data_IF_246263775127
#
_entry.id   IF_246263775127
#
_cell.length_a   1.000
_cell.length_b   1.000
_cell.length_c   1.000
_cell.angle_alpha   90.00
_cell.angle_beta   90.00
_cell.angle_gamma   90.00
#
_symmetry.space_group_name_H-M   'P 1'
#
loop_
_entity.id
_entity.type
_entity.pdbx_description
1 polymer ?
#
# COMPACT_ATOMS: atom_id res chain seq x y z
N UNK A 1 8.74 10.60 -19.54
CA UNK A 1 7.82 11.08 -19.47
C UNK A 1 7.42 12.80 -18.86
N UNK A 2 7.16 13.62 -19.07
CA UNK A 2 7.02 14.87 -18.78
C UNK A 2 6.76 14.66 -16.85
N UNK A 3 7.00 15.84 -16.16
CA UNK A 3 6.49 15.30 -14.85
C UNK A 3 5.10 16.04 -14.68
N UNK A 4 4.72 16.73 -15.26
CA UNK A 4 3.19 17.28 -15.17
C UNK A 4 2.32 15.92 -15.52
N UNK A 5 2.41 14.97 -16.84
CA UNK A 5 2.19 13.88 -17.03
C UNK A 5 2.25 12.56 -15.59
N UNK A 6 3.37 12.83 -15.54
CA UNK A 6 3.84 11.61 -14.45
C UNK A 6 2.43 12.53 -13.15
N UNK A 7 2.70 12.92 -12.76
CA UNK A 7 1.35 13.80 -12.06
C UNK A 7 0.54 13.07 -11.91
N UNK A 8 -0.46 13.28 -12.96
CA UNK A 8 -1.70 13.27 -13.57
C UNK A 8 -1.82 12.09 -13.72
N UNK A 9 -1.25 11.30 -14.13
CA UNK A 9 -1.12 9.61 -13.72
C UNK A 9 -1.52 9.48 -12.61
N UNK A 10 -0.89 10.13 -11.82
CA UNK A 10 -0.57 9.77 -10.25
C UNK A 10 -2.12 9.74 -9.70
N UNK A 11 -2.43 11.12 -10.04
CA UNK A 11 -4.05 11.49 -9.86
C UNK A 11 -5.50 10.42 -10.15
N UNK A 12 -5.13 9.93 -11.39
CA UNK A 12 -5.87 9.00 -11.54
C UNK A 12 -5.61 7.79 -11.18
N UNK A 13 -4.55 7.21 -10.87
CA UNK A 13 -4.36 6.14 -10.19
C UNK A 13 -5.18 6.19 -8.49
N UNK A 14 -4.95 7.39 -8.15
CA UNK A 14 -5.96 7.53 -7.02
C UNK A 14 -7.25 7.38 -6.88
N UNK A 15 -7.32 8.02 -8.12
CA UNK A 15 -9.31 8.28 -8.17
C UNK A 15 -9.54 6.98 -8.30
N UNK A 16 -8.62 6.24 -9.63
CA UNK A 16 -9.41 4.47 -9.72
C UNK A 16 -9.55 3.65 -8.42
N UNK A 17 -8.17 3.86 -7.88
CA UNK A 17 -7.79 2.93 -6.30
C UNK A 17 -9.22 3.09 -5.18
N UNK A 18 -9.64 4.53 -5.09
CA UNK A 18 -10.70 5.03 -4.30
C UNK A 18 -11.81 4.49 -4.57
N UNK A 19 -12.17 4.33 -5.94
CA UNK A 19 -13.24 3.65 -6.34
C UNK A 19 -13.34 2.71 -6.55
N UNK A 20 -12.24 1.91 -6.77
CA UNK A 20 -12.64 0.19 -6.81
C UNK A 20 -12.82 -0.04 -5.34
N UNK A 21 -12.29 0.85 -4.17
CA UNK A 21 -12.39 0.29 -2.64
C UNK A 21 -13.97 0.97 -2.33
N UNK A 22 -14.22 1.42 -2.99
CA UNK A 22 -16.08 2.08 -3.03
C UNK A 22 -16.69 0.78 -3.64
N UNK A 23 -16.60 0.32 -4.34
CA UNK A 23 -16.93 -0.92 -4.96
C UNK A 23 -17.04 -2.16 -4.26
N UNK A 24 -15.92 -2.84 -3.27
CA UNK A 24 -16.13 -3.59 -1.92
C UNK A 24 -17.59 -3.95 -2.01
N UNK A 25 -18.18 -3.32 -1.09
CA UNK A 25 -19.84 -4.09 -0.49
C UNK A 25 -20.80 -4.32 -1.69
N UNK A 26 -20.44 -3.88 -2.62
CA UNK A 26 -21.18 -4.16 -4.05
C UNK A 26 -20.20 -5.99 -4.55
N UNK A 27 -19.14 -5.59 -4.39
CA UNK A 27 -18.87 -7.14 -5.23
C UNK A 27 -18.97 -8.03 -3.93
N UNK A 28 -19.30 -7.93 -2.42
CA UNK A 28 -19.38 -9.00 -1.21
C UNK A 28 -20.87 -9.08 -1.46
N UNK A 29 -22.00 -8.30 -1.80
CA UNK A 29 -23.39 -8.57 -2.04
C UNK A 29 -23.32 -9.51 -3.10
N UNK A 30 -22.48 -9.65 -4.85
CA UNK A 30 -22.65 -10.39 -5.90
C UNK A 30 -22.10 -11.13 -5.38
N UNK A 31 -21.16 -11.86 -4.47
CA UNK A 31 -19.89 -13.29 -4.79
C UNK A 31 -21.20 -13.75 -3.39
N UNK A 32 -22.02 -13.27 -2.95
CA UNK A 32 -22.79 -13.69 -1.82
C UNK A 32 -24.22 -14.54 -2.94
N UNK A 33 -24.86 -13.97 -3.81
CA UNK A 33 -25.71 -14.28 -4.31
C UNK A 33 -25.33 -15.07 -5.37
N UNK A 34 -23.78 -15.07 -5.89
CA UNK A 34 -23.43 -16.30 -6.76
C UNK A 34 -23.15 -17.31 -5.86
N UNK A 35 -23.35 -17.73 -4.55
CA UNK A 35 -23.14 -18.65 -3.62
C UNK A 35 -21.81 -19.00 -2.84
N UNK A 36 -20.45 -17.60 -2.56
CA UNK A 36 -19.85 -17.74 -2.01
C UNK A 36 -19.85 -17.43 -0.86
N UNK A 37 -19.06 -17.91 0.23
CA UNK A 37 -19.36 -17.48 1.61
C UNK A 37 -18.55 -16.54 2.10
N UNK A 38 -17.56 -16.75 1.72
CA UNK A 38 -16.18 -15.56 2.21
C UNK A 38 -16.12 -15.03 0.96
N UNK A 39 -14.99 -13.63 0.88
CA UNK A 39 -14.71 -12.98 0.15
C UNK A 39 -13.55 -12.19 0.45
N UNK A 40 -12.18 -12.07 -0.26
CA UNK A 40 -10.97 -11.63 -0.07
C UNK A 40 -11.09 -10.51 -0.74
N UNK A 41 -10.84 -9.15 -0.05
CA UNK A 41 -10.11 -8.27 -0.92
C UNK A 41 -8.71 -8.11 -1.01
N UNK A 42 -8.26 -8.37 -1.70
CA UNK A 42 -7.14 -8.23 -1.94
C UNK A 42 -6.50 -6.89 -2.43
N UNK A 43 -6.15 -6.06 -1.00
CA UNK A 43 -5.82 -4.75 -1.47
C UNK A 43 -4.25 -4.39 -1.58
N UNK A 44 -4.24 -3.64 -2.25
CA UNK A 44 -3.11 -2.87 -3.19
C UNK A 44 -2.00 -2.28 -1.31
N UNK A 45 -0.94 -2.33 -1.88
CA UNK A 45 -0.52 -1.64 -0.82
C UNK A 45 -0.69 0.51 -0.74
N UNK A 46 -0.90 0.45 -1.95
CA UNK A 46 -1.17 1.90 -1.86
C UNK A 46 -2.72 2.22 -0.84
N UNK A 47 -3.53 1.28 -0.37
CA UNK A 47 -4.65 1.73 1.10
C UNK A 47 -4.48 2.27 1.42
N UNK A 48 -3.00 2.27 2.07
CA UNK A 48 -2.94 3.50 3.32
C UNK A 48 -3.16 4.64 3.02
N UNK A 49 -2.67 5.06 1.61
CA UNK A 49 -2.45 6.01 0.88
C UNK A 49 -3.44 6.77 0.50
N UNK A 50 -5.05 6.46 0.61
CA UNK A 50 -6.19 6.83 0.22
C UNK A 50 -6.49 8.20 0.42
N UNK A 51 -6.21 8.22 2.01
CA UNK A 51 -6.71 9.65 3.01
C UNK A 51 -8.10 9.98 3.06
N UNK A 52 -8.88 8.87 2.55
CA UNK A 52 -10.25 9.36 2.44
C UNK A 52 -10.67 8.18 3.37
N UNK A 53 -11.31 9.21 5.15
CA UNK A 53 -11.45 8.86 6.51
C UNK A 53 -13.01 7.72 6.12
N UNK A 54 -13.72 8.11 5.07
CA UNK A 54 -14.99 7.78 4.99
C UNK A 54 -14.74 6.54 4.34
N UNK A 55 -14.32 6.11 3.15
CA UNK A 55 -13.45 4.61 2.62
C UNK A 55 -13.11 3.73 3.68
N UNK A 56 -12.33 4.55 4.57
CA UNK A 56 -11.73 3.31 5.45
C UNK A 56 -12.99 2.83 6.67
N UNK A 57 -13.61 3.58 6.94
CA UNK A 57 -14.95 3.06 7.63
C UNK A 57 -16.03 2.20 7.41
N UNK A 58 -16.08 2.77 6.02
CA UNK A 58 -16.93 1.46 4.63
C UNK A 58 -16.23 0.42 5.17
N UNK A 59 -14.75 -0.18 4.65
CA UNK A 59 -13.81 -0.99 4.86
C UNK A 59 -14.30 -1.53 5.94
N UNK A 60 -13.76 -0.61 7.23
CA UNK A 60 -13.80 -1.71 8.50
C UNK A 60 -15.22 -2.05 8.46
N UNK A 61 -16.25 -1.41 8.48
CA UNK A 61 -17.97 -1.83 8.69
C UNK A 61 -18.36 -3.29 8.07
N UNK A 62 -17.35 -3.24 6.43
CA UNK A 62 -18.01 -4.62 5.48
C UNK A 62 -16.86 -5.60 5.68
N UNK A 63 -15.87 -5.11 5.96
CA UNK A 63 -14.73 -6.41 6.10
C UNK A 63 -13.60 -6.01 7.12
N UNK A 64 -12.61 -7.10 7.54
CA UNK A 64 -11.55 -7.59 8.35
C UNK A 64 -10.66 -6.94 7.86
N UNK A 65 -10.12 -5.49 7.95
CA UNK A 65 -8.62 -5.23 7.59
C UNK A 65 -7.38 -5.73 8.29
N UNK A 66 -6.85 -6.25 7.47
CA UNK A 66 -5.79 -7.20 8.02
C UNK A 66 -4.48 -6.95 7.42
N UNK A 67 -3.42 -5.96 8.30
CA UNK A 67 -2.20 -5.74 7.55
C UNK A 67 -1.17 -7.21 8.13
N UNK A 68 -0.50 -7.34 7.35
CA UNK A 68 0.24 -8.59 6.89
C UNK A 68 1.50 -7.55 7.21
N UNK A 69 1.94 -7.50 8.28
CA UNK A 69 3.58 -6.69 8.74
C UNK A 69 4.33 -8.04 8.86
N UNK A 70 5.47 -7.35 7.83
CA UNK A 70 6.73 -8.19 7.48
C UNK A 70 8.06 -7.84 8.56
N UNK A 71 8.77 -8.22 8.68
CA UNK A 71 10.41 -8.59 9.62
C UNK A 71 11.12 -7.47 8.53
N UNK A 72 12.06 -6.71 9.59
CA UNK A 72 12.90 -5.87 9.05
C UNK A 72 13.78 -6.76 7.95
N UNK A 73 14.28 -8.02 7.93
CA UNK A 73 14.63 -8.89 7.14
C UNK A 73 14.17 -8.82 5.60
N UNK A 74 13.11 -9.41 5.32
CA UNK A 74 12.00 -9.19 4.57
C UNK A 74 11.87 -7.38 4.10
N UNK A 75 11.83 -6.81 4.93
CA UNK A 75 11.89 -4.93 4.53
C UNK A 75 12.94 -4.92 3.76
N UNK A 76 14.38 -5.29 4.03
CA UNK A 76 15.60 -5.13 3.57
C UNK A 76 15.46 -6.11 2.31
N UNK A 77 15.36 -6.90 2.20
CA UNK A 77 15.45 -7.93 0.82
C UNK A 77 14.21 -7.37 -0.13
N UNK A 78 13.29 -6.43 0.14
CA UNK A 78 11.89 -6.07 -0.70
C UNK A 78 12.66 -4.71 -1.22
N UNK A 79 13.52 -3.59 0.10
CA UNK A 79 14.30 -3.09 -0.72
C UNK A 79 15.59 -3.30 -1.97
N UNK A 80 16.54 -3.76 -1.74
CA UNK A 80 17.20 -4.22 -1.98
C UNK A 80 16.93 -4.87 -3.75
N UNK A 81 15.80 -5.66 -3.66
CA UNK A 81 15.22 -5.86 -4.84
C UNK A 81 14.68 -4.72 -5.74
N UNK A 82 14.20 -4.08 -4.85
CA UNK A 82 13.56 -2.59 -5.73
C UNK A 82 14.72 -1.72 -6.39
N UNK A 83 15.96 -1.68 -5.51
CA UNK A 83 17.31 -1.08 -6.07
C UNK A 83 17.63 -1.81 -7.68
N UNK A 84 17.38 -3.21 -8.11
CA UNK A 84 17.82 -3.87 -8.95
C UNK A 84 17.02 -3.95 -9.86
N UNK A 85 15.93 -3.66 -9.24
CA UNK A 85 14.77 -3.88 -10.54
C UNK A 85 13.67 -2.76 -10.24
N UNK A 86 13.45 -1.59 -10.35
CA UNK A 86 12.34 -0.96 -9.74
C UNK A 86 11.46 -1.09 -10.80
N UNK A 87 10.52 -1.12 -9.62
CA UNK A 87 8.74 -1.20 -10.55
C UNK A 87 8.39 0.23 -10.31
N UNK A 88 7.24 0.53 -11.24
CA UNK A 88 6.47 1.92 -11.18
C UNK A 88 5.50 1.38 -9.60
N UNK A 89 5.28 2.62 -9.16
CA UNK A 89 4.63 2.87 -8.04
C UNK A 89 3.68 4.16 -8.06
N UNK A 90 3.05 4.26 -7.03
CA UNK A 90 1.74 5.14 -6.44
C UNK A 90 2.69 5.84 -5.44
N UNK A 91 2.81 7.13 -5.11
CA UNK A 91 3.13 8.11 -4.53
C UNK A 91 2.27 9.07 -4.10
N UNK A 92 1.72 9.06 -2.59
CA UNK A 92 0.92 10.34 -1.88
C UNK A 92 1.55 11.76 -2.44
N UNK A 93 0.70 12.88 -3.44
CA UNK A 93 1.04 13.98 -3.82
C UNK A 93 2.17 14.44 -2.98
N UNK A 94 1.82 14.49 -1.29
CA UNK A 94 2.80 15.38 0.01
C UNK A 94 3.90 14.83 -0.22
N UNK A 95 4.13 13.24 -0.03
CA UNK A 95 5.02 13.03 0.26
C UNK A 95 5.93 12.88 -1.17
N UNK A 96 5.20 12.63 -2.71
CA UNK A 96 6.45 13.48 -3.53
C UNK A 96 6.64 14.58 -3.92
N UNK A 97 5.35 15.65 -3.56
CA UNK A 97 6.45 17.03 -3.50
C UNK A 97 7.45 17.08 -2.70
N UNK A 98 7.36 16.56 -1.70
CA UNK A 98 8.78 16.84 -0.12
C UNK A 98 9.95 15.69 -0.54
N UNK A 99 9.97 14.47 -1.13
CA UNK A 99 10.68 13.93 -2.09
C UNK A 99 11.66 14.58 -3.45
N UNK A 100 10.53 14.91 -4.21
CA UNK A 100 11.05 15.83 -5.12
C UNK A 100 11.93 16.25 -4.95
N UNK A 101 11.63 17.78 -4.16
CA UNK A 101 12.36 19.01 -3.41
C UNK A 101 13.50 18.57 -2.36
N UNK A 102 13.32 17.38 -2.02
CA UNK A 102 14.17 16.80 -1.03
C UNK A 102 15.82 16.30 -1.85
N UNK A 103 15.88 15.32 -3.14
CA UNK A 103 16.15 14.76 -4.06
C UNK A 103 16.78 16.20 -4.78
N UNK A 104 16.53 17.11 -5.44
CA UNK A 104 16.45 18.20 -5.89
C UNK A 104 17.89 18.80 -5.15
N UNK A 105 17.26 19.26 -4.04
CA UNK A 105 18.58 19.76 -3.22
C UNK A 105 19.39 19.06 -2.62
N UNK A 106 19.54 17.98 -2.20
CA UNK A 106 20.55 16.74 -2.20
C UNK A 106 21.88 16.43 -3.26
N UNK A 107 21.21 17.17 -4.27
CA UNK A 107 22.02 16.20 -5.69
C UNK A 107 22.47 17.94 -6.46
N UNK A 108 21.91 19.19 -5.89
CA UNK A 108 22.11 20.42 -6.84
C UNK A 108 21.42 20.91 -8.05
N UNK A 109 20.48 19.80 -7.78
CA UNK A 109 19.61 20.24 -9.53
C UNK A 109 18.64 21.27 -9.04
N UNK A 110 18.92 22.39 -10.24
CA UNK A 110 17.30 23.44 -10.23
C UNK A 110 16.06 22.85 -11.17
N UNK A 111 16.99 22.04 -11.58
CA UNK A 111 15.60 21.44 -12.52
C UNK A 111 14.93 20.11 -12.60
N UNK A 112 13.42 19.94 -12.66
CA UNK A 112 13.39 18.38 -12.41
C UNK A 112 13.99 17.42 -13.46
N UNK A 113 14.08 17.87 -15.02
CA UNK A 113 14.70 17.77 -16.15
C UNK A 113 15.92 17.04 -15.92
N UNK A 114 17.01 17.30 -15.07
CA UNK A 114 17.91 16.77 -14.86
C UNK A 114 17.98 15.11 -13.80
N UNK A 115 16.97 15.30 -13.21
CA UNK A 115 16.67 13.85 -12.34
C UNK A 115 16.79 12.43 -13.74
N UNK A 116 17.84 11.83 -12.92
CA UNK A 116 17.43 10.03 -13.75
C UNK A 116 16.24 9.51 -13.08
N UNK A 117 14.99 9.57 -13.66
CA UNK A 117 13.93 8.66 -13.13
C UNK A 117 14.58 7.48 -12.40
N UNK A 118 15.50 6.47 -12.94
CA UNK A 118 15.62 4.90 -12.34
C UNK A 118 16.85 5.38 -11.20
N UNK A 119 17.54 6.87 -10.68
CA UNK A 119 18.01 7.12 -10.12
C UNK A 119 17.65 7.64 -8.48
N UNK A 120 16.58 8.26 -9.21
CA UNK A 120 15.36 8.74 -8.43
C UNK A 120 14.71 7.89 -7.30
N UNK A 121 13.77 7.31 -8.34
CA UNK A 121 13.02 5.66 -8.12
C UNK A 121 13.64 4.91 -6.70
N UNK A 122 15.28 4.57 -7.31
CA UNK A 122 16.08 4.20 -6.44
C UNK A 122 16.52 4.43 -4.85
N UNK A 123 16.17 5.98 -5.04
CA UNK A 123 16.89 6.81 -4.60
C UNK A 123 15.40 6.86 -3.05
N UNK A 124 14.50 7.30 -3.57
CA UNK A 124 12.76 7.54 -2.92
C UNK A 124 12.24 6.01 -2.27
N UNK A 125 12.29 4.97 -3.09
CA UNK A 125 11.72 3.73 -2.78
C UNK A 125 11.67 3.41 -0.99
N UNK A 126 13.10 3.39 -0.70
CA UNK A 126 13.14 3.20 0.93
C UNK A 126 12.45 4.36 1.99
N UNK A 127 12.08 5.35 1.10
CA UNK A 127 11.71 6.12 2.17
C UNK A 127 10.33 6.21 1.78
N UNK A 128 9.64 5.78 0.83
CA UNK A 128 8.39 5.31 0.53
C UNK A 128 7.86 4.22 1.47
N UNK A 129 8.77 3.31 1.68
CA UNK A 129 8.89 1.81 2.25
C UNK A 129 8.68 2.67 4.16
N UNK A 130 9.65 3.32 4.56
CA UNK A 130 9.51 3.74 5.86
C UNK A 130 8.33 4.55 6.08
N UNK A 131 7.98 5.41 5.41
CA UNK A 131 6.69 6.48 5.23
C UNK A 131 5.19 5.37 5.39
N UNK A 132 4.99 4.62 4.83
CA UNK A 132 4.18 3.59 4.67
C UNK A 132 4.09 2.58 5.11
N UNK A 133 4.84 1.81 6.07
CA UNK A 133 5.18 1.16 7.19
C UNK A 133 4.64 1.87 8.45
N UNK A 134 4.63 3.36 8.51
CA UNK A 134 3.83 4.02 9.97
C UNK A 134 2.28 4.44 9.36
N UNK A 135 1.97 4.50 8.36
CA UNK A 135 0.71 4.91 7.91
C UNK A 135 -0.10 2.91 7.40
N UNK A 136 0.71 2.46 7.60
CA UNK A 136 0.24 0.49 7.45
C UNK A 136 -0.64 0.16 9.00
N UNK A 137 0.63 0.68 9.67
CA UNK A 137 0.28 1.01 11.47
C UNK A 137 -0.52 1.55 11.65
N UNK A 138 -0.45 2.48 11.27
CA UNK A 138 -1.61 3.66 11.69
C UNK A 138 -3.54 2.95 11.32
N UNK A 139 -3.29 2.55 9.92
CA UNK A 139 -4.19 2.11 9.39
C UNK A 139 -5.16 0.79 10.35
N UNK A 140 -4.18 -0.08 11.00
CA UNK A 140 -4.39 -1.00 11.56
C UNK A 140 -4.83 -0.96 12.93
N UNK A 141 -3.86 0.35 13.21
CA UNK A 141 -4.63 0.34 14.85
C UNK A 141 -6.13 1.20 14.94
N UNK A 142 -6.77 1.89 14.08
CA UNK A 142 -8.06 2.68 13.82
C UNK A 142 -8.26 1.84 13.48
N UNK A 143 -8.18 0.89 12.55
CA UNK A 143 -9.73 0.04 11.80
C UNK A 143 -9.54 -1.41 11.42
N UNK A 144 -8.38 -2.23 12.13
CA UNK A 144 -7.64 -3.29 11.73
C UNK A 144 -7.55 -3.65 12.19
N UNK A 145 -6.57 -4.95 12.14
CA UNK A 145 -5.82 -5.91 13.29
C UNK A 145 -3.83 -5.98 12.12
N UNK A 146 -3.11 -6.86 13.10
CA UNK A 146 -2.07 -6.82 12.77
C UNK A 146 -1.37 -8.18 12.69
N UNK A 147 -1.11 -8.71 11.69
CA UNK A 147 -0.56 -10.19 11.78
C UNK A 147 0.62 -10.02 11.37
N UNK A 148 1.86 -11.07 11.43
CA UNK A 148 3.15 -11.08 11.29
C UNK A 148 2.83 -12.11 9.81
N UNK A 149 4.16 -11.44 8.55
CA UNK A 149 4.18 -12.33 7.38
C UNK A 149 4.83 -13.57 7.65
N UNK A 150 5.46 -13.90 8.74
CA UNK A 150 6.29 -14.82 9.13
C UNK A 150 5.23 -16.20 9.36
N UNK A 151 4.62 -15.88 10.79
CA UNK A 151 3.73 -16.45 11.17
C UNK A 151 2.30 -16.94 9.80
N UNK A 152 2.18 -16.61 9.46
CA UNK A 152 1.27 -16.14 7.53
C UNK A 152 2.05 -17.47 6.81
N UNK A 153 3.50 -17.33 6.69
CA UNK A 153 4.15 -18.18 5.74
C UNK A 153 4.05 -19.46 6.18
N UNK A 154 3.83 -19.79 7.54
CA UNK A 154 3.87 -21.14 8.27
C UNK A 154 2.24 -21.80 8.20
N UNK A 155 1.87 -21.11 7.43
CA UNK A 155 0.56 -21.63 7.55
C UNK A 155 0.05 -22.85 6.41
N UNK A 156 -0.30 -23.64 6.37
CA UNK A 156 -0.64 -24.77 5.29
C UNK A 156 -1.63 -24.85 4.83
N UNK A 157 -2.85 -24.44 5.47
CA UNK A 157 -4.53 -24.72 5.36
C UNK A 157 -5.36 -23.26 5.48
N UNK A 158 -6.27 -23.17 4.92
CA UNK A 158 -7.34 -22.08 5.09
C UNK A 158 -7.40 -21.89 6.89
N UNK A 159 -7.81 -22.83 7.32
CA UNK A 159 -8.08 -23.22 8.99
C UNK A 159 -6.83 -22.33 9.54
N UNK A 160 -6.19 -22.41 9.45
CA UNK A 160 -4.53 -21.87 9.83
C UNK A 160 -4.25 -20.28 9.44
N UNK A 161 -4.97 -19.66 8.26
CA UNK A 161 -4.76 -18.52 8.26
C UNK A 161 -6.14 -17.86 9.11
N UNK A 162 -7.59 -18.70 8.96
CA UNK A 162 -8.48 -18.03 10.08
C UNK A 162 -7.38 -18.52 11.32
N UNK A 163 -7.22 -19.42 11.99
CA UNK A 163 -6.56 -19.17 13.30
C UNK A 163 -5.86 -18.47 13.65
N UNK A 164 -4.91 -17.68 12.53
CA UNK A 164 -4.09 -16.95 12.86
C UNK A 164 -4.55 -15.21 12.95
N UNK A 165 -5.75 -15.47 12.22
CA UNK A 165 -6.75 -13.67 12.10
C UNK A 165 -6.86 -13.74 13.05
N UNK A 166 -8.23 -15.08 13.85
CA UNK A 166 -8.81 -15.41 15.15
C UNK A 166 -7.85 -15.01 15.82
N UNK A 167 -6.46 -15.25 16.07
CA UNK A 167 -5.51 -14.94 17.13
C UNK A 167 -5.24 -13.76 17.38
N UNK A 168 -5.65 -12.99 16.31
CA UNK A 168 -5.39 -11.45 16.13
C UNK A 168 -6.35 -10.64 17.09
N UNK A 169 -7.28 -11.10 17.32
CA UNK A 169 -8.72 -10.06 17.39
C UNK A 169 -8.92 -10.36 18.64
N UNK A 170 -8.31 -11.28 19.59
CA UNK A 170 -8.36 -11.10 21.22
C UNK A 170 -7.47 -10.41 21.46
#
# INVERSE_FOLDING_TARGET
LAIDEFIRRQGLFLEAEIKAMYDVPNFIKQSQKLGYDNFINDAGGSLCELGDKKLYQLLAKNTLIIYIKTNKDAERALIERSKNQPKPVYYHPDFFESALRSYLEKNSFDYVAQISPDAFVRWVFPRLVEDRLAKYQALADQYGYTIKSDDLYHCNSADDVINLIAGALD
#
